data_IF_370277615416
#
_entry.id   IF_370277615416
#
_cell.length_a   1.000
_cell.length_b   1.000
_cell.length_c   1.000
_cell.angle_alpha   90.00
_cell.angle_beta   90.00
_cell.angle_gamma   90.00
#
_symmetry.space_group_name_H-M   'P 1'
#
loop_
_entity.id
_entity.type
_entity.pdbx_description
1 polymer ?
#
# COMPACT_ATOMS: atom_id res chain seq x y z
N UNK A 1 -24.01 18.65 -83.56
CA UNK A 1 -24.99 19.68 -83.34
C UNK A 1 -25.86 19.60 -82.13
N UNK A 2 -25.67 21.02 -81.74
CA UNK A 2 -26.66 21.99 -80.60
C UNK A 2 -27.98 20.77 -79.94
N UNK A 3 -28.01 20.98 -78.51
CA UNK A 3 -27.60 22.16 -77.45
C UNK A 3 -28.33 21.75 -76.86
N UNK A 4 -28.34 21.37 -75.26
CA UNK A 4 -28.55 22.50 -74.32
C UNK A 4 -30.07 21.97 -73.71
N UNK A 5 -30.53 21.63 -72.53
CA UNK A 5 -30.22 22.69 -70.89
C UNK A 5 -30.84 21.46 -69.88
N UNK A 6 -29.97 21.73 -68.70
CA UNK A 6 -30.43 21.77 -67.02
C UNK A 6 -31.13 21.09 -66.63
N UNK A 7 -30.68 20.39 -65.70
CA UNK A 7 -30.91 21.03 -64.32
C UNK A 7 -30.10 20.29 -62.74
N UNK A 8 -29.60 21.08 -61.82
CA UNK A 8 -29.05 20.36 -60.68
C UNK A 8 -28.08 19.44 -60.28
N UNK A 9 -26.83 20.13 -59.86
CA UNK A 9 -25.83 19.85 -59.27
C UNK A 9 -26.34 19.75 -57.50
N UNK A 10 -26.33 18.44 -57.16
CA UNK A 10 -26.59 18.44 -55.48
C UNK A 10 -25.14 17.29 -54.79
N UNK A 11 -23.88 18.40 -54.67
CA UNK A 11 -22.72 17.75 -53.95
C UNK A 11 -23.31 16.76 -53.09
N UNK A 12 -23.09 15.61 -52.73
CA UNK A 12 -23.09 14.84 -51.86
C UNK A 12 -22.29 14.99 -50.42
N UNK A 13 -22.27 15.71 -49.67
CA UNK A 13 -21.86 16.03 -48.58
C UNK A 13 -21.36 14.73 -47.85
N UNK A 14 -20.54 14.29 -47.87
CA UNK A 14 -20.17 12.94 -46.87
C UNK A 14 -19.54 13.83 -45.82
N UNK A 15 -21.04 13.93 -44.68
CA UNK A 15 -20.21 14.43 -43.33
C UNK A 15 -20.21 13.06 -42.36
N UNK A 16 -18.73 13.35 -42.27
CA UNK A 16 -17.86 12.11 -41.35
C UNK A 16 -18.28 12.46 -40.18
N UNK A 17 -19.56 12.11 -39.36
CA UNK A 17 -19.64 12.40 -38.63
C UNK A 17 -19.02 11.51 -37.62
N UNK A 18 -17.67 12.28 -36.76
CA UNK A 18 -17.02 10.94 -35.99
C UNK A 18 -17.15 11.75 -34.95
N UNK A 19 -18.40 10.92 -33.90
CA UNK A 19 -18.71 10.50 -32.90
C UNK A 19 -17.77 10.96 -31.52
N UNK A 20 -17.65 12.39 -31.73
CA UNK A 20 -16.82 12.31 -30.38
C UNK A 20 -17.29 12.46 -29.06
N UNK A 21 -17.38 11.09 -28.22
CA UNK A 21 -17.88 10.44 -27.32
C UNK A 21 -16.76 11.65 -26.88
N UNK A 22 -17.49 12.08 -25.69
CA UNK A 22 -16.67 12.44 -24.37
C UNK A 22 -15.89 11.78 -23.77
N UNK A 23 -14.65 11.30 -23.89
CA UNK A 23 -13.72 10.60 -22.85
C UNK A 23 -13.62 11.07 -21.56
N UNK A 24 -14.62 10.68 -20.40
CA UNK A 24 -14.26 10.61 -18.88
C UNK A 24 -12.95 10.53 -18.52
N UNK A 25 -12.40 10.96 -17.98
CA UNK A 25 -11.37 10.58 -17.53
C UNK A 25 -11.30 9.23 -16.43
N UNK A 26 -11.19 8.29 -16.90
CA UNK A 26 -11.14 7.13 -15.55
C UNK A 26 -9.98 7.11 -14.82
N UNK A 27 -10.40 7.55 -13.64
CA UNK A 27 -9.52 8.40 -12.82
C UNK A 27 -9.20 6.71 -11.99
N UNK A 28 -8.13 6.31 -12.35
CA UNK A 28 -8.01 4.84 -11.01
C UNK A 28 -7.33 5.56 -9.93
N UNK A 29 -7.91 5.19 -8.91
CA UNK A 29 -7.73 5.59 -7.51
C UNK A 29 -6.18 5.51 -6.55
N UNK A 30 -6.19 4.19 -7.21
CA UNK A 30 -4.01 3.64 -6.91
C UNK A 30 -4.33 3.16 -5.52
N UNK A 31 -5.33 2.23 -5.41
CA UNK A 31 -5.82 1.19 -4.50
C UNK A 31 -4.50 1.25 -4.10
N UNK A 32 -4.28 1.06 -2.72
CA UNK A 32 -2.95 -0.28 -1.92
C UNK A 32 -3.07 -1.02 -1.53
N UNK A 33 -4.52 -1.32 -0.23
CA UNK A 33 -4.77 -1.99 0.47
C UNK A 33 -5.92 -1.55 1.12
N UNK A 34 -6.35 -2.67 1.99
CA UNK A 34 -7.28 -2.43 2.97
C UNK A 34 -7.75 -3.44 3.81
N UNK A 35 -8.67 -3.27 4.65
CA UNK A 35 -9.41 -4.01 5.58
C UNK A 35 -10.96 -3.63 6.36
N UNK A 36 -11.49 -4.73 6.27
CA UNK A 36 -12.96 -4.87 6.64
C UNK A 36 -12.83 -5.42 7.90
N UNK A 37 -13.25 -4.85 8.92
CA UNK A 37 -13.46 -5.64 10.48
C UNK A 37 -14.91 -5.09 11.11
N UNK A 38 -15.15 -5.69 12.53
CA UNK A 38 -16.30 -5.60 13.16
C UNK A 38 -16.43 -5.67 14.17
N UNK A 39 -16.53 -5.29 15.18
CA UNK A 39 -16.73 -5.28 16.84
C UNK A 39 -18.61 -5.39 16.88
N UNK A 40 -18.68 -6.07 17.98
CA UNK A 40 -19.93 -6.36 18.75
C UNK A 40 -20.21 -5.60 19.84
N UNK A 41 -20.85 -5.23 19.85
CA UNK A 41 -21.31 -4.08 20.91
C UNK A 41 -22.79 -4.47 21.98
N UNK A 42 -23.08 -5.09 21.63
CA UNK A 42 -24.02 -5.63 22.23
C UNK A 42 -25.60 -5.20 21.60
N UNK A 43 -26.56 -5.76 21.90
CA UNK A 43 -28.18 -5.60 21.39
C UNK A 43 -28.29 -5.63 19.80
N UNK A 44 -27.57 -6.40 19.10
CA UNK A 44 -27.65 -6.66 17.67
C UNK A 44 -26.68 -5.45 16.87
N UNK A 45 -26.01 -4.47 17.85
CA UNK A 45 -25.43 -3.45 17.31
C UNK A 45 -23.84 -3.91 17.49
N UNK A 46 -23.48 -3.59 15.98
CA UNK A 46 -21.91 -3.76 15.97
C UNK A 46 -21.15 -2.21 15.11
N UNK A 47 -20.38 -2.21 15.57
CA UNK A 47 -19.02 -1.23 14.72
C UNK A 47 -18.90 -1.63 14.10
N UNK A 48 -18.77 -1.36 12.57
CA UNK A 48 -18.18 -1.57 11.59
C UNK A 48 -16.99 -0.32 11.32
N UNK A 49 -15.48 -0.98 10.80
CA UNK A 49 -14.19 -0.32 10.15
C UNK A 49 -14.11 -0.86 9.43
N UNK A 50 -13.85 -0.05 8.50
CA UNK A 50 -13.36 0.48 7.07
C UNK A 50 -11.69 1.18 7.13
N UNK A 51 -10.82 0.11 7.03
CA UNK A 51 -9.61 0.93 6.57
C UNK A 51 -9.39 0.92 5.55
N UNK A 52 -8.51 1.79 4.50
CA UNK A 52 -8.14 1.73 3.32
C UNK A 52 -7.06 2.32 2.93
N UNK A 53 -5.79 2.03 2.09
CA UNK A 53 -4.94 2.73 1.96
C UNK A 53 -4.14 3.11 0.13
N UNK A 54 -4.16 3.85 0.02
CA UNK A 54 -3.88 4.28 -1.12
C UNK A 54 -2.12 5.17 -1.58
N UNK A 55 -2.13 4.73 -3.05
CA UNK A 55 -0.41 5.89 -3.30
C UNK A 55 -0.60 7.38 -3.40
N UNK A 56 0.28 7.77 -2.40
CA UNK A 56 0.14 9.24 -2.36
C UNK A 56 0.61 10.09 -4.22
N UNK A 57 2.00 9.34 -4.68
CA UNK A 57 2.26 9.88 -5.62
C UNK A 57 1.77 9.72 -7.21
N UNK A 58 1.24 8.44 -7.43
CA UNK A 58 0.57 7.63 -8.43
C UNK A 58 -0.83 7.53 -8.54
N UNK A 59 -1.64 7.78 -7.88
CA UNK A 59 -2.90 8.34 -7.02
C UNK A 59 -3.54 9.13 -7.91
N UNK A 60 -4.57 9.42 -8.88
CA UNK A 60 -5.42 10.50 -9.50
C UNK A 60 -5.31 11.51 -8.27
N UNK A 61 -5.50 12.42 -8.04
CA UNK A 61 -5.27 13.70 -7.23
C UNK A 61 -6.94 13.73 -7.25
N UNK A 62 -7.72 13.42 -7.82
CA UNK A 62 -9.30 14.02 -8.20
C UNK A 62 -10.06 12.84 -7.49
N UNK A 63 -9.37 11.43 -7.51
CA UNK A 63 -10.00 10.25 -6.63
C UNK A 63 -9.26 9.75 -5.55
N UNK A 64 -9.51 11.32 -4.12
CA UNK A 64 -8.85 10.51 -2.91
C UNK A 64 -10.12 9.57 -1.95
N UNK A 65 -10.40 9.44 -0.92
CA UNK A 65 -10.82 8.80 -0.48
C UNK A 65 -12.52 8.62 -0.11
N UNK A 66 -13.01 7.68 -0.49
CA UNK A 66 -14.19 8.03 -0.83
C UNK A 66 -15.15 9.05 -0.06
N UNK A 67 -15.90 9.72 -0.36
CA UNK A 67 -16.53 10.82 0.23
C UNK A 67 -18.60 10.44 -0.36
N UNK A 68 -19.62 9.69 -0.20
CA UNK A 68 -19.02 8.63 0.93
C UNK A 68 -18.59 7.48 0.50
N UNK A 69 -17.96 6.76 1.84
CA UNK A 69 -17.62 5.23 1.38
C UNK A 69 -18.80 4.74 1.77
N UNK A 70 -19.28 3.44 0.83
CA UNK A 70 -20.31 2.99 0.46
C UNK A 70 -19.88 1.27 1.46
N UNK A 71 -20.46 0.83 2.14
CA UNK A 71 -20.45 -0.84 2.77
C UNK A 71 -21.89 -1.15 2.41
N UNK A 72 -21.96 -2.65 1.47
CA UNK A 72 -23.06 -3.21 1.05
C UNK A 72 -23.37 -4.53 2.16
N UNK A 73 -24.54 -4.96 2.85
CA UNK A 73 -24.50 -5.60 3.81
C UNK A 73 -25.68 -6.97 2.94
N UNK A 74 -24.90 -7.76 2.53
CA UNK A 74 -25.53 -9.11 2.20
C UNK A 74 -26.29 -10.42 2.85
N UNK A 75 -26.60 -10.96 2.73
CA UNK A 75 -27.58 -11.77 3.42
C UNK A 75 -26.92 -13.37 2.73
N UNK A 76 -26.91 -14.56 3.66
CA UNK A 76 -26.69 -15.92 2.83
C UNK A 76 -26.83 -16.01 1.27
N UNK A 77 -27.66 -15.61 0.65
CA UNK A 77 -28.52 -15.84 -0.47
C UNK A 77 -27.86 -14.68 -1.62
N UNK A 78 -26.87 -13.55 -0.81
CA UNK A 78 -26.17 -12.49 -1.65
C UNK A 78 -27.41 -11.66 -2.30
N UNK A 79 -28.73 -11.41 -1.09
CA UNK A 79 -29.14 -10.25 -1.88
C UNK A 79 -28.77 -9.31 -0.80
N UNK A 80 -29.01 -7.62 -1.15
CA UNK A 80 -28.86 -7.04 -0.53
C UNK A 80 -29.68 -6.32 0.46
N UNK A 81 -29.06 -7.13 1.54
CA UNK A 81 -30.00 -6.07 3.23
C UNK A 81 -30.30 -4.79 3.42
N UNK A 82 -28.53 -4.19 3.40
CA UNK A 82 -28.63 -2.93 3.54
C UNK A 82 -26.95 -2.28 3.14
N UNK A 83 -27.46 -1.12 3.01
CA UNK A 83 -25.96 -0.42 2.76
C UNK A 83 -25.92 0.70 3.92
N UNK A 84 -24.61 0.58 3.68
CA UNK A 84 -24.28 2.31 4.51
C UNK A 84 -23.55 2.89 3.90
N UNK A 85 -23.77 4.09 4.11
CA UNK A 85 -23.16 5.59 3.35
C UNK A 85 -22.20 5.89 4.63
N UNK A 86 -20.63 6.08 4.37
CA UNK A 86 -19.69 6.60 5.65
C UNK A 86 -19.48 8.31 5.01
N UNK A 87 -19.74 8.94 5.17
CA UNK A 87 -18.87 10.24 4.81
C UNK A 87 -17.56 10.53 5.56
N UNK A 88 -16.62 10.73 4.86
CA UNK A 88 -15.57 11.20 4.93
C UNK A 88 -15.36 12.01 5.72
N UNK A 89 -14.17 12.14 6.77
CA UNK A 89 -13.84 13.12 8.01
C UNK A 89 -12.37 13.21 7.38
N UNK A 90 -12.00 14.50 6.49
CA UNK A 90 -10.84 15.23 6.24
C UNK A 90 -9.63 14.69 7.40
N UNK A 91 -10.23 14.83 8.64
CA UNK A 91 -8.89 15.10 9.81
C UNK A 91 -8.60 13.74 10.07
N UNK A 92 -9.25 12.55 9.25
CA UNK A 92 -8.61 10.95 9.69
C UNK A 92 -7.57 10.95 8.02
N UNK A 93 -7.17 11.74 7.51
CA UNK A 93 -6.16 11.92 6.57
C UNK A 93 -4.97 11.49 7.27
N UNK A 94 -4.47 10.42 7.32
CA UNK A 94 -3.12 9.93 7.25
C UNK A 94 -2.15 9.40 6.89
N UNK A 95 -0.62 9.48 6.95
CA UNK A 95 0.37 8.77 6.20
C UNK A 95 0.98 7.97 6.63
N UNK A 96 1.32 6.90 6.22
CA UNK A 96 2.16 5.38 6.67
C UNK A 96 3.56 5.81 6.11
N UNK A 97 4.17 5.43 8.03
CA UNK A 97 5.36 5.55 7.95
C UNK A 97 6.15 4.22 7.54
N UNK A 98 7.24 4.01 6.37
CA UNK A 98 7.59 2.94 6.12
C UNK A 98 8.53 2.73 7.38
N UNK A 99 8.02 1.41 8.12
CA UNK A 99 8.86 0.61 8.56
C UNK A 99 9.56 -0.63 8.02
N UNK A 100 11.16 -0.33 7.68
CA UNK A 100 11.40 -1.60 7.56
C UNK A 100 12.05 -2.23 8.89
N UNK A 101 12.43 -3.40 8.15
CA UNK A 101 12.56 -4.78 8.97
C UNK A 101 14.19 -4.84 9.80
N UNK A 102 15.01 -3.87 8.68
CA UNK A 102 16.28 -3.73 9.67
C UNK A 102 16.83 -2.04 9.97
N UNK A 103 17.32 -1.34 10.98
CA UNK A 103 17.52 -0.30 11.02
C UNK A 103 18.54 0.51 10.23
N UNK A 104 19.26 -0.67 9.70
CA UNK A 104 20.62 -0.35 8.19
C UNK A 104 19.78 0.21 6.85
N UNK A 105 18.54 0.33 6.90
CA UNK A 105 18.02 -0.27 5.61
C UNK A 105 17.18 1.34 5.38
N UNK A 106 17.48 2.11 3.95
CA UNK A 106 16.70 3.30 3.91
C UNK A 106 15.42 2.83 2.58
N UNK A 107 14.16 3.56 3.14
CA UNK A 107 13.03 3.09 1.95
C UNK A 107 13.57 4.53 1.28
N UNK A 108 13.45 4.08 -0.15
CA UNK A 108 13.62 5.42 -1.36
C UNK A 108 12.25 6.14 -1.23
N UNK A 109 12.56 7.23 -1.64
CA UNK A 109 11.78 8.67 -1.37
C UNK A 109 10.57 8.48 -2.05
N UNK A 110 10.33 7.50 -3.33
CA UNK A 110 8.89 7.30 -3.63
C UNK A 110 7.80 6.56 -3.40
N UNK A 111 8.35 5.77 -1.87
CA UNK A 111 7.19 4.78 -1.43
C UNK A 111 6.46 5.95 -0.26
N UNK A 112 5.45 6.04 -0.74
CA UNK A 112 4.48 7.11 0.18
C UNK A 112 2.74 6.40 0.02
N UNK A 113 2.30 6.44 1.28
CA UNK A 113 1.12 5.72 1.26
C UNK A 113 0.28 6.30 2.05
N UNK A 114 -1.12 6.95 1.93
CA UNK A 114 -2.27 7.93 2.69
C UNK A 114 -2.85 6.28 2.99
N UNK A 115 -3.64 6.47 4.10
CA UNK A 115 -4.65 5.70 4.93
C UNK A 115 -5.49 6.81 5.57
N UNK A 116 -7.01 5.93 5.78
CA UNK A 116 -7.41 6.55 6.60
C UNK A 116 -8.59 5.42 7.08
N UNK A 117 -9.30 5.74 8.09
CA UNK A 117 -10.10 4.66 8.74
C UNK A 117 -11.73 5.31 8.59
N UNK A 118 -13.01 4.96 8.06
CA UNK A 118 -14.30 4.85 8.07
C UNK A 118 -14.78 3.97 9.57
N UNK A 119 -15.29 4.66 10.44
CA UNK A 119 -16.27 3.95 11.59
C UNK A 119 -17.66 4.24 11.29
N UNK A 120 -18.36 3.39 11.71
CA UNK A 120 -19.87 3.85 12.22
C UNK A 120 -20.43 2.83 12.37
N UNK A 121 -22.16 2.70 12.88
CA UNK A 121 -22.49 1.99 14.04
C UNK A 121 -23.39 0.96 12.89
N UNK A 122 -23.89 0.29 13.16
CA UNK A 122 -25.07 -0.28 12.73
C UNK A 122 -25.64 -1.40 13.29
N UNK A 123 -27.15 -1.71 13.22
CA UNK A 123 -27.97 -2.96 13.70
C UNK A 123 -27.83 -4.07 12.91
N UNK A 124 -27.44 -5.37 12.88
CA UNK A 124 -27.46 -6.20 12.61
C UNK A 124 -28.35 -7.48 13.45
N UNK A 125 -29.75 -6.95 13.19
CA UNK A 125 -30.17 -8.52 13.64
C UNK A 125 -29.24 -10.16 13.22
N UNK A 126 -29.68 -11.36 14.05
CA UNK A 126 -29.42 -12.48 13.70
C UNK A 126 -30.35 -12.67 12.39
N UNK A 127 -29.72 -13.42 11.58
CA UNK A 127 -30.15 -13.88 10.39
C UNK A 127 -29.69 -15.09 9.60
N UNK A 128 -30.42 -16.34 9.43
CA UNK A 128 -29.82 -17.52 8.94
C UNK A 128 -28.84 -17.71 7.87
N UNK A 129 -27.64 -18.06 8.23
CA UNK A 129 -26.68 -17.62 7.40
C UNK A 129 -25.41 -16.97 8.02
N UNK A 130 -26.17 -15.39 8.46
CA UNK A 130 -25.45 -14.43 8.51
C UNK A 130 -25.29 -13.40 7.62
N UNK A 131 -24.24 -12.98 7.87
CA UNK A 131 -23.81 -11.53 6.60
C UNK A 131 -22.92 -11.63 5.97
N UNK A 132 -22.57 -11.30 4.97
CA UNK A 132 -21.44 -10.58 4.77
C UNK A 132 -21.47 -9.02 4.26
N UNK A 133 -20.25 -8.22 4.89
CA UNK A 133 -20.36 -6.87 4.85
C UNK A 133 -19.28 -7.09 3.39
N UNK A 134 -19.49 -5.79 2.24
CA UNK A 134 -18.19 -5.69 1.34
C UNK A 134 -18.10 -4.45 0.90
N UNK A 135 -16.86 -3.84 0.89
CA UNK A 135 -16.53 -2.72 0.06
C UNK A 135 -15.92 -2.87 -1.20
N UNK A 136 -16.15 -2.20 -2.37
CA UNK A 136 -15.71 -2.12 -3.54
C UNK A 136 -14.90 -1.31 -4.15
N UNK A 137 -13.86 -0.98 -4.64
CA UNK A 137 -13.14 0.25 -4.94
C UNK A 137 -12.29 -0.38 -6.23
N UNK A 138 -12.48 0.67 -7.39
CA UNK A 138 -11.31 0.74 -8.42
C UNK A 138 -10.50 2.12 -8.98
N UNK A 139 -9.31 1.73 -8.81
CA UNK A 139 -8.27 0.69 -9.56
C UNK A 139 -7.27 0.10 -8.64
N UNK A 140 -6.28 -0.74 -8.73
CA UNK A 140 -5.35 -0.59 -8.23
C UNK A 140 -3.93 0.05 -8.93
N UNK A 141 -2.98 0.09 -8.02
CA UNK A 141 -1.64 0.67 -8.89
C UNK A 141 -1.04 -0.02 -10.58
N UNK A 142 -0.58 0.61 -11.35
CA UNK A 142 -0.38 0.10 -12.83
C UNK A 142 0.70 -0.15 -12.39
N UNK A 143 1.62 -0.24 -11.77
CA UNK A 143 2.93 -0.77 -11.66
C UNK A 143 2.90 -2.23 -10.38
N UNK A 144 1.91 -2.70 -10.34
CA UNK A 144 1.50 -3.67 -9.63
C UNK A 144 1.62 -4.81 -10.74
N UNK A 145 2.98 -6.14 -10.75
CA UNK A 145 3.16 -6.39 -11.35
C UNK A 145 2.64 -8.40 -11.24
N UNK A 146 2.46 -8.65 -10.45
CA UNK A 146 1.86 -9.65 -10.43
C UNK A 146 0.61 -10.16 -11.13
N UNK A 147 -0.75 -9.61 -11.31
CA UNK A 147 -1.63 -9.61 -11.70
C UNK A 147 -1.71 -9.02 -13.23
N UNK A 148 -3.18 -9.56 -14.18
CA UNK A 148 -3.09 -8.88 -15.36
C UNK A 148 -3.60 -7.89 -15.27
N UNK A 149 -3.46 -6.57 -16.17
CA UNK A 149 -4.13 -5.00 -16.44
C UNK A 149 -4.74 -4.81 -14.76
N UNK A 150 -3.33 -4.45 -13.79
CA UNK A 150 -3.88 -3.91 -12.67
C UNK A 150 -4.72 -2.69 -12.61
N UNK A 151 -4.79 -1.98 -13.51
CA UNK A 151 -5.48 -0.77 -13.67
C UNK A 151 -7.20 -0.83 -14.06
N UNK A 152 -7.22 -1.98 -14.51
CA UNK A 152 -8.37 -2.41 -14.54
C UNK A 152 -8.94 -3.11 -14.04
N UNK A 153 -8.03 -3.67 -12.46
CA UNK A 153 -8.85 -4.58 -11.35
C UNK A 153 -9.07 -3.79 -10.41
N UNK A 154 -9.72 -3.82 -9.91
CA UNK A 154 -11.02 -3.44 -8.76
C UNK A 154 -10.22 -4.30 -7.60
N UNK A 155 -10.65 -3.67 -5.79
CA UNK A 155 -10.19 -4.29 -4.90
C UNK A 155 -11.74 -4.83 -4.25
N UNK A 156 -11.94 -5.80 -3.45
CA UNK A 156 -13.29 -6.14 -2.52
C UNK A 156 -12.72 -6.48 -1.64
N UNK A 157 -12.87 -5.72 -0.27
CA UNK A 157 -12.53 -5.86 1.18
C UNK A 157 -14.07 -6.28 1.65
N UNK A 158 -14.13 -7.82 2.33
CA UNK A 158 -14.99 -8.08 2.77
C UNK A 158 -14.70 -9.01 4.31
N UNK A 159 -15.75 -8.97 5.77
CA UNK A 159 -16.06 -9.88 6.27
C UNK A 159 -17.50 -10.54 6.69
N UNK A 160 -17.12 -11.86 6.62
CA UNK A 160 -17.97 -12.39 6.98
C UNK A 160 -18.28 -12.89 8.28
N UNK A 161 -19.73 -12.47 8.72
CA UNK A 161 -20.29 -13.06 10.11
C UNK A 161 -21.25 -13.93 10.14
N UNK A 162 -20.66 -14.72 10.69
CA UNK A 162 -21.58 -16.17 10.89
C UNK A 162 -22.80 -16.06 11.34
N UNK A 163 -24.18 -17.07 11.29
CA UNK A 163 -25.39 -16.70 12.39
C UNK A 163 -25.12 -17.65 13.56
N UNK A 164 -23.75 -18.18 14.31
CA UNK A 164 -23.43 -18.49 15.46
C UNK A 164 -22.60 -16.70 15.94
N UNK A 165 -21.90 -16.58 14.90
CA UNK A 165 -21.37 -15.31 15.45
C UNK A 165 -22.09 -13.96 15.93
N UNK A 166 -23.55 -13.63 15.03
CA UNK A 166 -24.87 -12.96 15.23
C UNK A 166 -25.17 -13.12 16.93
N UNK A 167 -25.57 -14.49 16.89
CA UNK A 167 -26.11 -15.02 18.05
C UNK A 167 -25.12 -14.91 19.33
N UNK A 168 -23.83 -15.06 19.08
CA UNK A 168 -23.21 -14.69 20.24
C UNK A 168 -22.28 -13.20 20.83
N UNK A 169 -22.75 -12.38 19.98
CA UNK A 169 -22.03 -11.47 19.74
C UNK A 169 -20.68 -11.12 19.51
N UNK A 170 -20.46 -11.90 18.71
CA UNK A 170 -18.96 -12.05 18.47
C UNK A 170 -18.65 -10.77 17.60
N UNK A 171 -17.00 -10.59 18.30
CA UNK A 171 -16.42 -9.39 17.78
C UNK A 171 -15.13 -9.60 16.52
N UNK A 172 -15.45 -9.65 15.57
CA UNK A 172 -14.22 -10.40 14.28
C UNK A 172 -12.50 -9.49 14.60
N UNK A 173 -11.59 -10.72 14.47
CA UNK A 173 -10.25 -10.27 14.93
C UNK A 173 -9.90 -8.89 14.25
N UNK A 174 -9.13 -8.41 14.70
CA UNK A 174 -8.65 -7.22 14.55
C UNK A 174 -6.80 -7.22 14.40
N UNK A 175 -6.11 -7.55 12.65
CA UNK A 175 -4.70 -7.07 12.93
C UNK A 175 -4.17 -6.33 13.63
N UNK A 176 -3.01 -6.60 14.61
CA UNK A 176 -1.93 -5.98 15.24
C UNK A 176 -1.28 -4.48 15.14
N UNK A 177 -1.10 -4.80 13.57
CA UNK A 177 -0.14 -3.91 12.68
C UNK A 177 -0.22 -3.85 11.14
N UNK A 178 -0.12 -2.86 10.43
CA UNK A 178 -0.18 -2.76 9.24
C UNK A 178 1.22 -3.33 8.71
N UNK A 179 1.31 -4.07 7.36
CA UNK A 179 2.71 -4.64 6.92
C UNK A 179 3.92 -3.60 6.09
N UNK A 180 4.90 -3.49 6.71
CA UNK A 180 5.93 -3.00 5.83
C UNK A 180 5.41 -2.34 4.63
N UNK A 181 5.69 -1.40 3.82
CA UNK A 181 5.20 -0.43 2.53
C UNK A 181 6.12 -0.91 1.24
N UNK A 182 7.67 -1.43 2.08
CA UNK A 182 8.49 -1.57 1.13
C UNK A 182 9.74 -2.49 1.91
N UNK A 183 9.94 -3.85 0.77
CA UNK A 183 11.07 -4.97 1.71
C UNK A 183 12.21 -5.26 0.60
N UNK A 184 13.36 -5.19 1.28
CA UNK A 184 14.48 -5.39 0.43
C UNK A 184 14.61 -6.62 -0.77
N UNK A 185 15.11 -7.01 -2.18
CA UNK A 185 14.86 -7.48 -2.87
C UNK A 185 16.30 -8.66 -1.87
N UNK A 186 16.37 -10.04 -1.99
CA UNK A 186 16.99 -10.83 -1.29
C UNK A 186 17.29 -10.91 0.15
N UNK A 187 16.63 -10.07 0.76
CA UNK A 187 16.53 -10.24 2.26
C UNK A 187 15.66 -11.05 2.73
N UNK A 188 15.31 -11.55 4.03
CA UNK A 188 14.20 -12.24 4.54
C UNK A 188 13.43 -11.63 5.31
N UNK A 189 12.16 -11.84 4.34
CA UNK A 189 10.76 -10.82 5.42
C UNK A 189 10.76 -11.95 6.72
N UNK A 190 10.49 -11.48 7.80
CA UNK A 190 10.10 -11.79 8.82
C UNK A 190 9.31 -10.69 9.66
N UNK A 191 7.97 -10.55 9.52
CA UNK A 191 6.62 -9.64 10.20
C UNK A 191 5.56 -10.65 10.77
N UNK A 192 5.15 -9.83 11.72
CA UNK A 192 4.42 -10.59 12.51
C UNK A 192 2.95 -10.03 11.61
N UNK A 193 2.05 -10.98 11.74
CA UNK A 193 0.86 -10.90 10.82
C UNK A 193 -0.41 -10.98 11.64
N UNK A 194 -0.22 -11.07 12.80
CA UNK A 194 -1.03 -11.74 14.31
C UNK A 194 -2.35 -11.00 13.87
N UNK A 195 -3.24 -10.96 14.63
CA UNK A 195 -4.54 -10.22 14.73
C UNK A 195 -5.04 -10.47 16.27
N UNK A 196 -5.68 -9.64 16.62
CA UNK A 196 -6.02 -9.61 18.36
C UNK A 196 -7.53 -9.88 18.12
N UNK A 197 -8.30 -11.02 19.07
CA UNK A 197 -9.39 -11.42 19.09
C UNK A 197 -9.67 -11.34 20.04
N UNK A 198 -10.95 -10.32 20.33
CA UNK A 198 -11.42 -9.63 21.88
C UNK A 198 -12.16 -10.60 22.40
N UNK A 199 -13.11 -11.55 22.15
CA UNK A 199 -13.47 -12.89 22.47
C UNK A 199 -13.13 -14.01 22.85
N UNK A 200 -11.50 -14.59 22.14
CA UNK A 200 -10.45 -15.39 22.74
C UNK A 200 -10.90 -16.78 21.91
N UNK A 201 -11.13 -16.07 20.35
CA UNK A 201 -11.41 -17.44 19.74
C UNK A 201 -10.23 -17.65 18.98
N UNK A 202 -10.09 -18.94 18.79
CA UNK A 202 -9.01 -19.45 17.49
C UNK A 202 -8.77 -19.13 16.40
N UNK A 203 -7.96 -18.18 16.20
CA UNK A 203 -7.19 -17.75 14.82
C UNK A 203 -6.53 -19.05 13.98
N UNK A 204 -6.70 -18.89 12.76
CA UNK A 204 -5.70 -19.46 11.64
C UNK A 204 -5.11 -18.52 10.27
N UNK A 205 -4.54 -18.66 10.38
CA UNK A 205 -3.83 -17.74 9.56
C UNK A 205 -3.53 -18.32 7.59
N UNK A 206 -3.69 -17.49 7.02
CA UNK A 206 -3.07 -18.47 5.50
C UNK A 206 -3.04 -17.33 4.70
N UNK A 207 -2.21 -17.72 3.52
CA UNK A 207 -2.23 -17.01 2.28
C UNK A 207 -3.42 -16.70 1.48
N UNK A 208 -4.03 -15.79 0.81
CA UNK A 208 -5.27 -16.17 0.25
C UNK A 208 -5.17 -15.01 -1.38
N UNK A 209 -5.40 -15.82 -2.44
CA UNK A 209 -5.57 -14.47 -3.43
C UNK A 209 -6.88 -13.49 -3.41
N UNK A 210 -6.20 -12.08 -3.70
CA UNK A 210 -7.10 -11.16 -2.82
C UNK A 210 -8.60 -11.33 -4.32
N UNK A 211 -9.28 -10.13 -3.98
CA UNK A 211 -10.72 -10.25 -4.08
C UNK A 211 -10.25 -8.82 -5.58
N UNK A 212 -10.72 -9.23 -6.52
CA UNK A 212 -11.15 -8.34 -7.62
C UNK A 212 -12.48 -7.22 -7.17
N UNK A 213 -12.64 -6.36 -7.46
CA UNK A 213 -13.82 -5.09 -6.99
C UNK A 213 -14.05 -5.05 -8.52
N UNK A 214 -14.75 -3.24 -8.04
CA UNK A 214 -15.12 -2.37 -9.12
C UNK A 214 -14.44 -2.29 -10.56
N UNK A 215 -14.94 -1.33 -11.31
CA UNK A 215 -14.30 -1.42 -13.12
C UNK A 215 -14.39 -0.35 -13.12
N UNK A 216 -13.61 0.47 -13.66
CA UNK A 216 -13.25 1.36 -14.94
C UNK A 216 -14.72 2.31 -15.46
N UNK A 217 -15.57 1.40 -15.31
CA UNK A 217 -16.89 1.99 -15.96
C UNK A 217 -17.88 2.28 -15.06
N UNK A 218 -17.55 1.62 -13.56
CA UNK A 218 -18.43 1.91 -12.32
C UNK A 218 -17.05 1.55 -11.18
N UNK A 219 -16.00 2.96 -11.19
CA UNK A 219 -15.42 2.43 -9.94
C UNK A 219 -15.67 2.87 -8.11
N UNK A 220 -16.88 3.16 -8.08
CA UNK A 220 -17.33 3.49 -6.81
C UNK A 220 -18.89 3.38 -7.17
N UNK A 221 -18.96 1.78 -7.09
CA UNK A 221 -20.57 1.34 -6.71
C UNK A 221 -21.34 1.42 -5.62
N UNK A 222 -21.87 1.99 -5.73
CA UNK A 222 -23.34 2.60 -4.55
C UNK A 222 -24.65 1.81 -4.78
N UNK A 223 -24.99 0.78 -4.21
CA UNK A 223 -24.61 -0.04 -3.23
C UNK A 223 -22.99 -1.27 -4.41
N UNK A 224 -22.01 -0.94 -3.61
CA UNK A 224 -21.06 -2.36 -3.70
C UNK A 224 -22.02 -4.13 -4.49
N UNK A 225 -21.33 -4.45 -5.23
CA UNK A 225 -21.72 -5.26 -5.95
C UNK A 225 -21.82 -6.59 -4.97
N UNK A 226 -23.28 -7.51 -5.13
CA UNK A 226 -23.11 -8.62 -4.39
C UNK A 226 -22.28 -9.85 -4.54
N UNK A 227 -21.89 -10.82 -3.38
CA UNK A 227 -20.90 -11.96 -3.59
C UNK A 227 -21.86 -12.66 -4.39
N UNK A 228 -21.07 -13.90 -5.18
CA UNK A 228 -19.49 -14.10 -5.11
C UNK A 228 -18.97 -13.38 -5.83
N UNK A 229 -17.43 -12.83 -4.90
CA UNK A 229 -16.35 -11.75 -5.53
C UNK A 229 -15.21 -12.81 -6.17
N UNK A 230 -15.31 -12.51 -7.27
CA UNK A 230 -14.14 -13.14 -8.23
C UNK A 230 -12.30 -12.51 -7.40
N UNK A 231 -11.30 -13.59 -7.61
CA UNK A 231 -10.06 -13.54 -7.30
C UNK A 231 -9.47 -12.31 -8.67
N UNK A 232 -8.63 -12.07 -8.06
CA UNK A 232 -7.47 -10.86 -8.78
C UNK A 232 -6.89 -11.79 -10.14
N UNK A 233 -7.02 -11.58 -11.04
CA UNK A 233 -6.65 -12.39 -12.25
C UNK A 233 -5.05 -12.34 -12.28
N UNK A 234 -4.30 -13.72 -11.41
CA UNK A 234 -2.26 -13.51 -11.23
C UNK A 234 -1.74 -13.74 -13.04
N UNK A 235 -0.73 -12.84 -13.02
CA UNK A 235 -0.67 -13.21 -14.44
C UNK A 235 0.93 -14.21 -13.75
N UNK A 236 -0.07 -15.03 -14.24
CA UNK A 236 0.01 -16.92 -14.26
C UNK A 236 1.01 -17.36 -15.76
N UNK A 237 1.54 -18.00 -15.75
CA UNK A 237 3.12 -18.03 -15.09
C UNK A 237 3.78 -17.07 -14.50
N UNK A 238 4.39 -16.42 -13.36
CA UNK A 238 5.06 -17.28 -12.60
C UNK A 238 4.16 -17.26 -11.19
N UNK A 239 3.20 -15.98 -11.42
CA UNK A 239 2.46 -15.34 -9.93
C UNK A 239 1.47 -16.36 -9.96
N UNK A 240 0.74 -16.55 -8.46
CA UNK A 240 -0.33 -17.30 -8.26
C UNK A 240 -0.16 -17.06 -6.44
N UNK A 241 -1.26 -17.96 -5.75
CA UNK A 241 -1.76 -17.60 -4.27
C UNK A 241 -0.20 -18.52 -3.46
N UNK A 242 0.49 -19.29 -4.03
CA UNK A 242 1.80 -19.95 -3.65
C UNK A 242 2.93 -19.31 -4.26
N UNK A 243 3.05 -18.36 -4.74
CA UNK A 243 4.31 -17.61 -5.12
C UNK A 243 3.56 -15.96 -5.89
N UNK A 244 3.21 -15.22 -4.67
CA UNK A 244 2.89 -14.15 -4.62
C UNK A 244 4.08 -12.90 -4.91
N UNK A 245 5.09 -12.90 -4.64
CA UNK A 245 6.25 -12.50 -4.85
C UNK A 245 7.38 -12.81 -6.08
N UNK A 246 6.99 -13.57 -6.83
CA UNK A 246 8.29 -14.70 -7.94
C UNK A 246 9.32 -15.01 -6.87
N UNK A 247 9.24 -15.83 -5.54
CA UNK A 247 10.60 -16.26 -4.76
C UNK A 247 11.29 -17.44 -5.76
N UNK A 248 10.48 -17.94 -6.80
CA UNK A 248 11.66 -19.05 -7.32
C UNK A 248 11.74 -18.59 -9.13
N UNK A 249 13.11 -19.36 -9.12
CA UNK A 249 13.81 -19.72 -8.93
C UNK A 249 14.92 -18.81 -7.97
N UNK A 250 15.64 -19.07 -7.04
CA UNK A 250 16.58 -18.76 -6.20
C UNK A 250 16.18 -17.95 -5.09
N UNK A 251 15.44 -17.74 -4.38
CA UNK A 251 14.49 -17.52 -3.79
C UNK A 251 13.65 -17.85 -2.53
N UNK A 252 12.60 -17.69 -2.10
CA UNK A 252 11.51 -18.11 -1.00
C UNK A 252 10.36 -17.90 -1.17
N UNK A 253 9.21 -18.36 -2.12
CA UNK A 253 7.78 -18.27 -1.89
C UNK A 253 7.14 -17.45 -0.40
N UNK A 254 6.03 -16.47 -0.47
CA UNK A 254 5.30 -16.16 1.12
C UNK A 254 5.02 -17.50 1.29
N UNK A 255 5.34 -17.44 2.74
CA UNK A 255 4.35 -18.74 4.30
C UNK A 255 4.37 -17.87 4.98
N UNK A 256 3.31 -18.14 5.57
CA UNK A 256 1.95 -17.62 6.99
C UNK A 256 2.55 -18.94 8.06
N UNK A 257 2.52 -18.60 8.88
CA UNK A 257 2.55 -19.69 9.98
C UNK A 257 0.91 -19.53 10.68
N UNK A 258 0.68 -20.66 10.30
CA UNK A 258 -0.88 -20.67 10.46
C UNK A 258 -1.56 -20.25 11.69
N UNK A 259 -0.37 -20.70 12.91
CA UNK A 259 -1.01 -20.20 14.57
C UNK A 259 -0.59 -18.55 14.59
N UNK A 260 0.68 -18.18 14.81
CA UNK A 260 1.40 -17.22 15.06
C UNK A 260 1.11 -15.80 14.14
N UNK A 261 0.66 -16.31 12.50
CA UNK A 261 0.10 -15.35 11.57
C UNK A 261 1.83 -14.54 11.30
N UNK A 262 2.80 -15.54 11.43
CA UNK A 262 4.24 -15.08 11.14
C UNK A 262 4.51 -14.71 9.96
N UNK A 263 4.57 -14.36 9.26
CA UNK A 263 4.84 -13.98 7.48
C UNK A 263 6.01 -13.88 7.20
N UNK A 264 6.53 -14.88 6.25
CA UNK A 264 7.94 -15.20 5.54
C UNK A 264 8.28 -15.29 4.78
N UNK A 265 9.45 -15.21 4.11
CA UNK A 265 9.85 -15.49 2.27
C UNK A 265 10.77 -15.10 1.90
N UNK A 266 11.41 -14.95 1.03
CA UNK A 266 13.18 -14.49 0.53
C UNK A 266 12.94 -13.98 -1.27
N UNK A 267 12.11 -12.09 -1.39
CA UNK A 267 11.99 -11.98 -2.76
C UNK A 267 12.88 -11.67 -3.43
N UNK A 268 13.00 -12.14 -4.92
CA UNK A 268 14.02 -12.20 -5.31
C UNK A 268 13.99 -11.54 -6.54
N UNK A 269 12.69 -10.72 -6.85
CA UNK A 269 12.50 -9.92 -7.84
C UNK A 269 11.92 -8.47 -7.51
N UNK A 270 13.08 -7.60 -8.03
CA UNK A 270 12.50 -6.18 -8.06
C UNK A 270 11.00 -6.08 -8.41
N UNK A 271 9.81 -4.86 -7.99
CA UNK A 271 8.58 -5.14 -8.00
C UNK A 271 7.39 -4.87 -7.26
N UNK A 272 6.48 -4.43 -7.68
CA UNK A 272 5.23 -4.17 -6.84
C UNK A 272 4.48 -5.47 -7.26
N UNK A 273 4.13 -5.77 -5.57
CA UNK A 273 3.38 -7.38 -5.95
C UNK A 273 2.14 -7.11 -5.08
N UNK A 274 0.97 -7.19 -5.65
CA UNK A 274 -0.40 -7.62 -4.34
C UNK A 274 -0.09 -8.87 -3.91
N UNK A 275 -0.41 -9.37 -2.28
CA UNK A 275 -0.32 -9.88 -1.38
C UNK A 275 -1.65 -10.17 -0.64
N UNK A 276 -2.29 -10.89 -0.30
CA UNK A 276 -3.30 -11.34 0.36
C UNK A 276 -3.44 -12.19 1.42
N UNK A 277 -3.67 -11.78 2.70
CA UNK A 277 -3.62 -12.63 4.36
C UNK A 277 -5.06 -12.82 4.21
N UNK A 278 -5.36 -14.34 4.82
CA UNK A 278 -6.99 -14.27 5.54
C UNK A 278 -7.04 -14.84 6.77
N UNK A 279 -7.78 -14.46 7.70
CA UNK A 279 -7.79 -14.88 9.09
C UNK A 279 -8.99 -15.07 9.30
N UNK A 280 -9.06 -16.84 9.21
CA UNK A 280 -9.98 -17.61 9.72
C UNK A 280 -10.55 -17.71 11.23
N UNK A 281 -11.93 -17.58 11.96
CA UNK A 281 -11.76 -17.45 13.36
C UNK A 281 -12.62 -18.65 13.52
N UNK A 282 -12.43 -19.04 14.64
CA UNK A 282 -13.01 -20.45 15.17
C UNK A 282 -13.44 -20.71 16.77
N UNK A 283 -14.92 -20.81 16.90
CA UNK A 283 -15.57 -21.10 17.98
C UNK A 283 -15.65 -22.03 18.44
N UNK A 284 -15.18 -22.90 19.55
CA UNK A 284 -15.46 -24.58 19.64
C UNK A 284 -15.29 -25.22 18.40
N UNK A 285 -14.34 -25.26 17.40
CA UNK A 285 -13.94 -25.66 16.48
C UNK A 285 -15.14 -25.43 15.00
N UNK A 286 -15.89 -24.54 15.20
CA UNK A 286 -16.88 -24.42 13.85
C UNK A 286 -16.41 -22.90 13.32
N UNK A 287 -15.88 -22.65 12.41
CA UNK A 287 -15.40 -21.17 11.27
C UNK A 287 -16.60 -20.31 11.68
N UNK A 288 -16.82 -19.18 12.53
CA UNK A 288 -17.90 -18.54 12.55
C UNK A 288 -17.47 -16.85 11.71
N UNK A 289 -16.08 -16.43 11.59
CA UNK A 289 -15.74 -15.30 11.01
C UNK A 289 -14.67 -15.59 9.89
N UNK A 290 -14.63 -14.84 9.17
CA UNK A 290 -13.25 -14.24 8.27
C UNK A 290 -13.28 -13.49 7.45
N UNK A 291 -11.79 -12.89 8.20
CA UNK A 291 -11.49 -11.38 7.72
C UNK A 291 -10.50 -11.84 6.76
N UNK A 292 -9.96 -10.60 5.88
CA UNK A 292 -9.26 -10.28 4.61
C UNK A 292 -8.38 -9.37 4.48
N UNK A 293 -7.47 -9.68 4.59
CA UNK A 293 -6.16 -8.43 4.09
C UNK A 293 -5.33 -7.93 2.97
N UNK A 294 -5.86 -7.17 2.08
CA UNK A 294 -5.16 -7.20 0.73
C UNK A 294 -4.38 -5.68 0.63
N UNK A 295 -2.83 -6.47 0.21
CA UNK A 295 -2.06 -5.13 0.47
C UNK A 295 -1.03 -5.01 -1.00
N UNK A 296 -0.23 -4.27 -0.79
CA UNK A 296 0.71 -4.26 -1.98
C UNK A 296 2.42 -4.11 -1.06
N UNK A 297 3.19 -4.88 -1.27
CA UNK A 297 4.86 -5.04 -1.24
C UNK A 297 5.61 -4.16 -2.44
N UNK A 298 6.47 -2.72 -1.93
CA UNK A 298 7.15 -3.06 -2.94
C UNK A 298 8.38 -3.36 -2.57
N UNK A 299 9.30 -4.31 -3.49
CA UNK A 299 10.65 -5.02 -3.28
C UNK A 299 11.19 -4.56 -4.16
N UNK A 300 12.31 -3.99 -3.32
CA UNK A 300 13.29 -2.97 -4.29
C UNK A 300 14.96 -3.17 -3.71
N UNK A 301 16.08 -2.49 -3.94
CA UNK A 301 17.16 -2.49 -3.20
C UNK A 301 17.16 -1.27 -2.30
N UNK A 302 17.41 -2.23 -0.66
CA UNK A 302 17.35 -1.56 0.15
C UNK A 302 19.04 -1.42 -0.17
N UNK A 303 19.23 -0.38 0.17
CA UNK A 303 20.69 0.63 0.69
C UNK A 303 21.10 0.59 1.80
N UNK A 304 22.35 0.10 2.19
CA UNK A 304 23.01 0.35 3.57
C UNK A 304 23.61 2.06 3.19
N UNK A 305 23.62 2.98 4.21
CA UNK A 305 23.82 3.80 4.28
C UNK A 305 25.90 3.74 3.99
N UNK A 306 26.53 4.74 3.03
CA UNK A 306 27.71 4.75 2.40
C UNK A 306 27.93 6.25 2.22
N UNK A 307 28.88 6.45 3.37
CA UNK A 307 29.68 7.83 3.75
C UNK A 307 30.75 7.92 2.57
N UNK A 308 30.49 8.70 1.77
CA UNK A 308 31.51 9.42 1.01
C UNK A 308 31.74 10.94 0.37
N UNK A 309 32.24 11.75 0.78
CA UNK A 309 32.69 13.45 0.06
C UNK A 309 33.76 13.25 -0.37
N UNK A 310 33.44 14.39 -1.01
CA UNK A 310 34.69 15.01 -2.43
C UNK A 310 34.88 16.02 -1.37
N UNK A 311 36.30 16.54 -1.02
CA UNK A 311 36.70 18.42 -1.11
C UNK A 311 38.30 18.16 -1.31
N UNK A 312 38.64 19.14 -1.45
CA UNK A 312 40.29 19.45 -2.26
C UNK A 312 40.87 19.42 -1.26
N UNK A 313 41.98 18.35 -1.30
CA UNK A 313 43.33 18.31 -0.65
C UNK A 313 43.92 19.56 -0.34
N UNK A 314 43.85 20.96 -0.96
CA UNK A 314 44.76 21.60 -0.69
C UNK A 314 43.72 22.81 -1.43
N UNK A 315 44.04 23.79 -0.42
CA UNK A 315 42.83 25.53 -1.16
C UNK A 315 44.39 26.10 -0.65
N UNK A 316 44.30 27.50 -1.60
CA UNK A 316 45.62 28.10 -1.85
C UNK A 316 44.65 29.57 -2.12
N UNK A 317 44.20 30.65 -1.21
CA UNK A 317 44.18 32.29 -1.30
C UNK A 317 42.43 31.92 -0.29
N UNK A 318 41.82 31.09 -0.22
CA UNK A 318 40.84 31.02 0.50
C UNK A 318 40.63 30.11 1.80
N UNK A 319 40.03 30.62 2.88
CA UNK A 319 39.77 29.48 3.63
C UNK A 319 38.05 29.03 3.94
N UNK A 320 37.78 29.32 2.65
CA UNK A 320 35.88 28.44 2.37
C UNK A 320 36.72 27.20 1.94
N UNK A 321 35.86 25.93 2.36
CA UNK A 321 35.68 24.47 1.10
C UNK A 321 34.47 24.59 1.18
N UNK A 322 33.91 24.30 0.19
CA UNK A 322 32.89 23.35 -0.10
C UNK A 322 32.98 22.02 -0.17
N UNK A 323 32.19 21.50 0.78
CA UNK A 323 32.01 19.82 0.77
C UNK A 323 31.36 19.64 0.14
N UNK A 324 31.56 18.14 -0.78
CA UNK A 324 30.70 18.02 -1.94
C UNK A 324 29.66 16.50 -1.60
N UNK A 325 28.81 15.66 -1.07
CA UNK A 325 28.51 14.90 -0.48
C UNK A 325 27.71 13.66 -1.44
N UNK A 326 28.60 12.60 -1.39
CA UNK A 326 28.84 11.75 -2.09
C UNK A 326 28.26 10.32 -1.78
N UNK A 327 27.81 10.69 -0.49
CA UNK A 327 26.76 9.34 0.23
C UNK A 327 25.98 9.21 -0.06
N UNK A 328 25.50 7.83 -0.31
CA UNK A 328 25.03 6.72 -0.63
C UNK A 328 23.29 5.84 0.43
N UNK A 329 22.23 6.08 -0.06
CA UNK A 329 21.49 5.55 1.01
C UNK A 329 21.80 6.17 2.32
N UNK A 330 21.72 7.41 2.51
CA UNK A 330 21.66 7.73 3.75
C UNK A 330 20.97 9.58 3.85
N UNK A 331 19.85 10.23 4.57
CA UNK A 331 19.51 10.93 4.53
C UNK A 331 20.03 11.99 5.97
N UNK A 332 20.45 11.41 6.61
CA UNK A 332 21.22 11.68 8.00
C UNK A 332 21.99 12.38 8.06
N UNK A 333 23.24 13.26 8.34
CA UNK A 333 24.50 13.51 7.85
C UNK A 333 24.89 14.39 9.05
N UNK A 334 25.87 14.14 9.73
CA UNK A 334 26.79 14.55 10.18
C UNK A 334 28.44 14.95 9.89
N UNK A 335 28.31 16.50 9.86
CA UNK A 335 29.76 16.87 9.30
C UNK A 335 31.17 17.02 10.82
N UNK A 336 32.72 16.47 10.77
CA UNK A 336 33.11 16.85 12.14
C UNK A 336 34.15 17.55 11.77
N UNK A 337 34.69 18.38 11.82
CA UNK A 337 36.19 19.43 11.54
C UNK A 337 36.66 19.43 12.52
N UNK A 338 37.98 18.40 12.11
CA UNK A 338 38.83 18.45 13.46
C UNK A 338 40.55 19.37 13.38
N UNK A 339 41.10 19.15 13.89
CA UNK A 339 42.86 19.88 13.74
C UNK A 339 43.01 19.29 15.27
N UNK A 340 43.87 17.96 14.75
CA UNK A 340 44.92 17.51 15.88
C UNK A 340 44.45 17.24 16.72
N UNK A 341 43.51 16.25 16.44
CA UNK A 341 42.27 15.39 17.36
C UNK A 341 41.04 16.53 18.60
N UNK A 342 41.36 18.00 18.08
CA UNK A 342 39.92 19.21 18.75
C UNK A 342 39.37 19.01 17.52
N UNK A 343 38.14 18.90 17.74
CA UNK A 343 36.86 19.43 17.04
C UNK A 343 36.69 20.67 17.64
N UNK A 344 37.06 21.41 15.89
CA UNK A 344 36.26 22.86 15.40
C UNK A 344 34.79 22.90 15.43
N UNK A 345 34.19 22.25 14.94
CA UNK A 345 32.73 22.16 14.99
C UNK A 345 32.40 21.21 14.15
N UNK A 346 30.92 21.11 13.84
CA UNK A 346 29.85 20.11 12.97
C UNK A 346 28.89 20.80 12.40
N UNK A 347 28.54 20.11 11.39
CA UNK A 347 27.09 20.52 10.72
C UNK A 347 26.65 19.10 10.47
N UNK A 348 24.65 19.34 10.41
CA UNK A 348 23.91 18.46 9.68
C UNK A 348 24.00 18.82 8.22
N UNK A 349 24.04 20.05 7.70
CA UNK A 349 23.53 19.80 6.32
C UNK A 349 23.88 18.90 4.92
N UNK A 350 23.05 18.77 4.32
CA UNK A 350 23.43 17.33 3.49
C UNK A 350 24.92 18.23 2.62
N UNK A 351 25.09 19.73 2.33
CA UNK A 351 25.77 19.85 1.78
C UNK A 351 27.04 21.11 2.30
N UNK A 352 27.16 21.06 3.39
CA UNK A 352 27.79 22.39 4.15
C UNK A 352 28.83 22.94 3.61
N UNK A 353 29.20 24.24 3.29
CA UNK A 353 30.46 25.36 3.20
C UNK A 353 30.94 25.76 4.58
N UNK A 354 32.20 25.14 4.73
CA UNK A 354 33.05 25.56 6.26
C UNK A 354 34.40 26.86 6.28
N UNK A 355 34.37 27.30 6.88
CA UNK A 355 35.29 28.87 6.74
C UNK A 355 36.31 27.93 7.50
N UNK A 356 37.64 27.78 7.44
CA UNK A 356 38.73 27.62 8.19
C UNK A 356 38.80 28.62 8.77
N UNK A 357 40.12 28.53 9.92
CA UNK A 357 39.97 29.65 11.51
C UNK A 357 41.52 29.71 10.54
N UNK A 358 41.85 29.35 10.02
CA UNK A 358 43.51 29.79 9.68
C UNK A 358 43.69 28.62 8.44
N UNK A 359 45.50 28.94 7.99
CA UNK A 359 46.28 27.93 7.65
C UNK A 359 46.59 26.40 8.18
N UNK A 360 46.34 25.39 7.99
CA UNK A 360 46.91 24.41 8.49
C UNK A 360 46.67 23.20 7.31
N UNK A 361 46.97 21.73 8.47
CA UNK A 361 46.33 20.60 8.23
C UNK A 361 44.55 20.82 9.21
N UNK A 362 43.60 20.38 8.56
CA UNK A 362 42.63 19.71 9.58
C UNK A 362 41.95 18.07 8.38
N UNK A 363 41.16 17.51 9.49
CA UNK A 363 40.47 16.27 9.25
C UNK A 363 38.79 16.57 8.99
N UNK A 364 38.62 16.35 8.32
CA UNK A 364 36.85 16.17 7.75
C UNK A 364 36.47 14.95 7.60
N UNK A 365 35.68 14.38 8.48
CA UNK A 365 34.80 13.50 8.62
C UNK A 365 33.70 13.57 8.74
N UNK A 366 32.78 12.64 7.54
CA UNK A 366 31.69 12.78 7.57
C UNK A 366 30.74 11.27 7.55
N UNK A 367 29.99 11.09 8.56
CA UNK A 367 28.69 10.36 8.86
C UNK A 367 27.41 10.11 8.18
N UNK A 368 27.67 9.63 7.79
CA UNK A 368 26.56 9.07 7.00
C UNK A 368 24.99 8.39 8.07
N UNK A 369 23.71 8.71 7.84
CA UNK A 369 23.32 8.17 8.92
C UNK A 369 22.85 8.26 10.02
N UNK A 370 24.18 9.67 10.54
CA UNK A 370 24.48 10.04 12.15
C UNK A 370 23.24 9.54 12.89
N UNK A 371 23.68 9.09 14.06
CA UNK A 371 22.60 8.84 14.63
C UNK A 371 21.99 7.16 14.83
N UNK A 372 22.01 6.31 14.02
CA UNK A 372 21.41 5.21 13.49
C UNK A 372 22.58 4.11 13.86
N UNK A 373 21.79 2.51 13.98
CA UNK A 373 23.27 1.79 14.50
C UNK A 373 23.94 1.21 13.07
N UNK A 374 23.65 1.85 12.08
CA UNK A 374 25.00 1.60 10.63
C UNK A 374 24.91 2.88 10.37
N UNK A 375 25.09 3.35 10.62
CA UNK A 375 26.11 4.55 10.48
C UNK A 375 27.19 4.94 10.10
N UNK A 376 27.45 5.13 8.51
CA UNK A 376 28.73 4.81 7.92
C UNK A 376 29.59 6.30 7.63
N UNK A 377 30.87 6.16 8.23
CA UNK A 377 31.78 7.31 8.57
C UNK A 377 33.19 6.90 7.22
N UNK A 378 33.06 8.52 6.50
CA UNK A 378 34.41 8.71 6.02
C UNK A 378 35.09 9.77 6.49
N UNK A 379 36.57 9.56 6.36
CA UNK A 379 37.42 10.22 6.68
C UNK A 379 38.34 10.89 6.07
N UNK A 380 38.95 12.15 5.54
CA UNK A 380 39.75 12.87 5.00
C UNK A 380 40.39 14.17 5.26
#
# INVERSE_FOLDING_TARGET
PMSVEKKLMFWSLWCLCAWLMPTTPAGATHIVGGELSYTCLGGNEYEIRLTIFRDCYNGNPQAWFDDPASIGIFNAQHELVDQILIPWDEMLNDTLDPVLSDECFVVPPDVCVHTTTYTTTVVLPPVAGGYVLAYQRCCRNGTISNIVDPLAVGATYTVTISEKALLECNSGPQFNAWPPLYICVNEPIWFDQSAYDADGDSLVYRLCTPLAGASQADPMPQPPAPPPYQPVPWLDPPYNENNMLNGLPGGEPLAIDPHTGLLTGLPNTIGQFVVGICVEEYRDGQLIGTTRRDFQYNVGLCGQATAAFFAPEVVCGSLEVAFDNQSQYADQFEWIVSQGGVVLGTSADPQPVWSFPDTGWYEVTLIASSGMACADTFVR
#
